data_IF_518105966491
#
_entry.id   IF_518105966491
#
_cell.length_a   1.000
_cell.length_b   1.000
_cell.length_c   1.000
_cell.angle_alpha   90.00
_cell.angle_beta   90.00
_cell.angle_gamma   90.00
#
_symmetry.space_group_name_H-M   'P 1'
#
loop_
_entity.id
_entity.type
_entity.pdbx_description
1 polymer ?
#
# COMPACT_ATOMS: atom_id res chain seq x y z
N UNK A 1 49.53 -32.00 -11.63
CA UNK A 1 48.78 -30.94 -10.11
C UNK A 1 47.60 -30.68 -10.72
N UNK A 2 46.60 -31.60 -10.27
CA UNK A 2 45.17 -31.94 -10.77
C UNK A 2 44.11 -31.21 -9.75
N UNK A 3 42.74 -31.29 -10.01
CA UNK A 3 41.67 -30.65 -9.29
C UNK A 3 41.74 -29.22 -9.15
N UNK A 4 41.25 -28.13 -10.11
CA UNK A 4 40.48 -26.66 -10.02
C UNK A 4 39.24 -26.92 -11.01
N UNK A 5 38.29 -27.65 -10.67
CA UNK A 5 36.39 -28.07 -10.99
C UNK A 5 36.30 -28.27 -10.12
N UNK A 6 35.81 -27.90 -9.08
CA UNK A 6 34.87 -28.05 -7.84
C UNK A 6 33.72 -27.82 -7.68
N UNK A 7 33.31 -26.67 -8.41
CA UNK A 7 31.79 -25.95 -8.17
C UNK A 7 31.49 -25.12 -9.82
N UNK A 8 32.17 -25.34 -11.54
CA UNK A 8 31.53 -24.68 -12.23
C UNK A 8 29.77 -25.43 -12.28
N UNK A 9 29.12 -26.26 -12.06
CA UNK A 9 28.04 -26.52 -12.07
C UNK A 9 26.76 -25.78 -11.55
N UNK A 10 26.93 -25.23 -10.19
CA UNK A 10 26.38 -24.64 -9.20
C UNK A 10 26.50 -23.25 -8.58
N UNK A 11 28.02 -22.88 -9.29
CA UNK A 11 28.09 -20.93 -9.67
C UNK A 11 27.66 -20.46 -9.26
N UNK A 12 26.32 -20.11 -10.24
CA UNK A 12 25.11 -19.32 -10.36
C UNK A 12 24.00 -19.46 -9.53
N UNK A 13 24.08 -20.48 -9.41
CA UNK A 13 22.88 -20.55 -8.36
C UNK A 13 23.45 -20.45 -6.36
N UNK A 14 24.70 -20.59 -6.78
CA UNK A 14 25.21 -19.87 -5.31
C UNK A 14 25.05 -18.38 -5.52
N UNK A 15 25.84 -17.70 -6.62
CA UNK A 15 25.87 -16.15 -7.16
C UNK A 15 23.92 -15.43 -6.37
N UNK A 16 23.18 -16.25 -7.36
CA UNK A 16 21.81 -15.77 -7.26
C UNK A 16 21.33 -16.45 -5.59
N UNK A 17 21.46 -17.11 -4.99
CA UNK A 17 21.53 -17.38 -3.35
C UNK A 17 21.97 -16.46 -2.67
N UNK A 18 23.25 -16.01 -2.89
CA UNK A 18 23.76 -14.93 -2.04
C UNK A 18 23.02 -13.75 -1.91
N UNK A 19 22.34 -13.23 -3.27
CA UNK A 19 21.65 -12.06 -3.10
C UNK A 19 20.57 -11.54 -2.69
N UNK A 20 20.05 -13.40 -2.47
CA UNK A 20 18.24 -13.46 -1.74
C UNK A 20 18.58 -12.87 -0.40
N UNK A 21 19.35 -12.94 0.83
CA UNK A 21 18.38 -12.56 2.27
C UNK A 21 18.54 -10.75 1.78
N UNK A 22 19.68 -9.86 1.47
CA UNK A 22 19.68 -8.43 1.09
C UNK A 22 18.34 -7.69 0.59
N UNK A 23 17.82 -9.08 -0.58
CA UNK A 23 16.73 -8.52 -1.30
C UNK A 23 15.18 -8.42 0.18
N UNK A 24 15.70 -10.05 0.51
CA UNK A 24 14.33 -10.13 1.16
C UNK A 24 14.29 -9.07 2.61
N UNK A 25 15.80 -9.07 2.84
CA UNK A 25 15.77 -7.42 4.07
C UNK A 25 15.36 -6.60 4.14
N UNK A 26 15.15 -5.98 2.95
CA UNK A 26 15.03 -4.77 1.49
C UNK A 26 13.76 -5.22 1.73
N UNK A 27 12.68 -5.72 1.74
CA UNK A 27 11.18 -6.11 0.72
C UNK A 27 10.58 -5.82 1.99
N UNK A 28 11.26 -6.19 3.32
CA UNK A 28 10.67 -6.51 4.39
C UNK A 28 10.63 -5.04 5.10
N UNK A 29 11.68 -4.29 5.05
CA UNK A 29 12.03 -2.96 5.34
C UNK A 29 10.80 -2.01 4.64
N UNK A 30 10.49 -1.98 3.40
CA UNK A 30 9.81 -1.65 2.39
C UNK A 30 8.18 -1.80 3.09
N UNK A 31 7.58 -2.97 3.45
CA UNK A 31 6.30 -3.42 4.16
C UNK A 31 6.41 -2.90 5.68
N UNK A 32 7.39 -2.55 6.69
CA UNK A 32 7.30 -1.79 7.41
C UNK A 32 7.23 -0.40 7.35
N UNK A 33 7.87 0.22 6.76
CA UNK A 33 7.73 1.67 5.89
C UNK A 33 6.14 1.96 5.87
N UNK A 34 5.63 1.14 4.17
CA UNK A 34 4.19 1.55 4.09
C UNK A 34 3.56 0.85 5.29
N UNK A 35 3.77 0.53 5.83
CA UNK A 35 2.42 -0.37 6.85
C UNK A 35 2.56 0.71 8.04
N UNK A 36 3.74 1.59 8.81
CA UNK A 36 3.98 2.53 9.47
C UNK A 36 3.40 3.87 9.30
N UNK A 37 3.56 4.09 7.52
CA UNK A 37 2.84 4.92 7.02
C UNK A 37 0.97 5.08 6.89
N UNK A 38 0.62 4.01 6.69
CA UNK A 38 -0.78 3.77 6.61
C UNK A 38 -1.45 3.94 8.03
N UNK A 39 -0.80 3.47 9.40
CA UNK A 39 -0.64 3.83 10.77
C UNK A 39 -0.58 5.14 11.11
N UNK A 40 0.05 5.59 10.56
CA UNK A 40 0.23 7.41 10.84
C UNK A 40 -1.06 8.39 10.31
N UNK A 41 -0.88 7.62 9.17
CA UNK A 41 -2.18 8.32 8.31
C UNK A 41 -3.95 8.15 8.73
N UNK A 42 -4.09 7.23 9.54
CA UNK A 42 -5.00 6.43 10.09
C UNK A 42 -5.39 7.18 11.39
N UNK A 43 -4.17 7.14 12.05
CA UNK A 43 -4.15 8.15 13.30
C UNK A 43 -4.61 9.53 13.35
N UNK A 44 -4.32 10.24 12.30
CA UNK A 44 -4.49 11.57 11.92
C UNK A 44 -5.86 11.98 11.26
N UNK A 45 -6.85 10.44 11.21
CA UNK A 45 -8.01 10.52 10.70
C UNK A 45 -8.16 11.05 9.02
N UNK A 46 -8.76 9.95 8.58
CA UNK A 46 -9.51 9.95 6.94
C UNK A 46 -10.45 10.24 6.75
N UNK A 47 -10.63 10.91 5.94
CA UNK A 47 -11.97 11.14 5.09
C UNK A 47 -12.76 10.91 4.25
N UNK A 48 -13.32 9.97 3.92
CA UNK A 48 -13.81 9.31 2.81
C UNK A 48 -15.59 10.41 2.39
N UNK A 49 -14.61 11.29 1.37
CA UNK A 49 -15.85 11.90 1.03
C UNK A 49 -15.57 12.89 -0.39
N UNK A 50 -16.09 13.57 -0.31
CA UNK A 50 -15.82 14.57 -1.76
C UNK A 50 -16.73 15.90 -1.31
N UNK A 51 -15.19 16.85 -1.81
CA UNK A 51 -16.45 18.33 -1.70
C UNK A 51 -17.18 18.63 -2.66
N UNK A 52 -18.06 19.53 -2.04
CA UNK A 52 -19.26 19.95 -2.34
C UNK A 52 -19.56 21.40 -1.62
N UNK A 53 -19.70 22.08 -2.93
CA UNK A 53 -20.11 23.25 -2.25
C UNK A 53 -21.78 23.86 -2.56
N UNK A 54 -22.54 24.50 -1.27
CA UNK A 54 -23.72 24.91 -2.02
C UNK A 54 -23.53 26.22 -2.41
N UNK A 55 -24.57 26.70 -3.10
CA UNK A 55 -24.66 28.02 -3.92
C UNK A 55 -25.58 28.72 -3.15
N UNK A 56 -25.57 29.82 -3.39
CA UNK A 56 -26.20 31.15 -3.38
C UNK A 56 -27.17 31.25 -4.59
N UNK A 57 -27.94 32.24 -4.19
CA UNK A 57 -29.11 32.69 -5.25
C UNK A 57 -28.35 32.83 -6.62
N UNK A 58 -27.51 33.85 -6.33
CA UNK A 58 -26.54 34.19 -6.76
C UNK A 58 -25.75 33.42 -8.08
N UNK A 59 -25.79 32.18 -7.37
CA UNK A 59 -24.41 30.91 -8.16
C UNK A 59 -22.84 30.91 -7.41
N UNK A 60 -23.18 31.89 -6.51
CA UNK A 60 -21.37 31.99 -5.60
C UNK A 60 -21.39 30.55 -4.21
N UNK A 61 -20.43 30.11 -4.32
CA UNK A 61 -20.06 29.13 -3.16
C UNK A 61 -20.75 29.78 -1.87
N UNK A 62 -21.46 29.34 -0.97
CA UNK A 62 -22.00 29.75 0.34
C UNK A 62 -21.22 29.13 1.37
N UNK A 63 -21.40 27.65 1.10
CA UNK A 63 -21.21 26.79 2.35
C UNK A 63 -20.41 25.34 1.31
N UNK A 64 -19.21 24.87 2.45
CA UNK A 64 -18.58 23.69 1.88
C UNK A 64 -19.21 22.38 2.99
N UNK A 65 -19.66 21.51 2.25
CA UNK A 65 -20.17 19.97 2.62
C UNK A 65 -18.82 18.83 2.17
N UNK A 66 -19.40 17.97 3.48
CA UNK A 66 -18.33 16.81 2.61
C UNK A 66 -19.70 15.99 2.36
N UNK A 67 -19.82 15.24 1.47
CA UNK A 67 -20.14 14.38 0.57
C UNK A 67 -19.77 12.61 0.86
N UNK A 68 -20.38 12.06 1.37
CA UNK A 68 -19.99 10.90 1.46
C UNK A 68 -20.49 9.64 0.44
N UNK A 69 -19.67 8.85 -0.17
CA UNK A 69 -20.56 7.81 -1.04
C UNK A 69 -21.76 7.31 -0.09
N UNK A 70 -22.68 7.23 -1.12
CA UNK A 70 -24.08 6.07 -0.72
C UNK A 70 -24.06 4.67 -0.25
N UNK A 71 -24.12 4.93 0.66
CA UNK A 71 -24.38 3.13 1.20
C UNK A 71 -25.86 2.74 0.54
N UNK A 72 -25.56 1.60 0.17
CA UNK A 72 -27.36 0.75 -0.29
C UNK A 72 -28.00 0.77 0.40
N UNK A 73 -29.53 1.51 0.42
CA UNK A 73 -30.47 1.60 1.03
C UNK A 73 -30.12 2.64 2.58
N UNK A 74 -29.34 3.61 2.37
CA UNK A 74 -29.08 4.73 3.01
C UNK A 74 -29.32 6.17 2.76
N UNK A 75 -30.01 7.44 2.98
CA UNK A 75 -29.30 8.39 2.11
C UNK A 75 -28.46 9.17 2.26
N UNK A 76 -27.71 9.93 1.19
CA UNK A 76 -26.35 10.32 1.18
C UNK A 76 -26.44 10.77 2.24
N UNK A 77 -25.05 10.85 3.08
CA UNK A 77 -24.67 11.26 3.82
C UNK A 77 -23.94 12.46 3.62
N UNK A 78 -24.26 13.71 4.27
CA UNK A 78 -24.03 15.23 4.17
C UNK A 78 -23.52 15.44 5.55
N UNK A 79 -22.33 16.20 5.60
CA UNK A 79 -21.77 16.77 6.21
C UNK A 79 -21.58 18.17 6.11
N UNK A 80 -21.99 19.43 7.01
CA UNK A 80 -21.81 20.88 6.97
C UNK A 80 -20.49 21.52 8.27
N UNK A 81 -19.53 21.35 6.72
CA UNK A 81 -18.14 22.03 7.47
C UNK A 81 -18.69 24.08 7.53
N UNK A 82 -19.35 24.36 6.60
CA UNK A 82 -19.52 25.33 6.81
C UNK A 82 -18.63 26.68 5.50
N UNK A 83 -18.35 27.95 6.34
CA UNK A 83 -17.18 28.74 5.38
C UNK A 83 -16.10 29.51 6.11
N UNK A 84 -15.75 28.51 7.34
CA UNK A 84 -14.54 28.41 8.16
C UNK A 84 -13.18 27.79 7.53
N UNK A 85 -12.45 28.74 7.12
CA UNK A 85 -11.08 28.24 6.26
C UNK A 85 -9.95 27.01 6.83
N UNK A 86 -9.91 27.52 8.11
CA UNK A 86 -9.03 26.30 8.84
C UNK A 86 -10.19 24.89 8.58
N UNK A 87 -11.68 25.11 9.09
CA UNK A 87 -12.09 23.41 9.01
C UNK A 87 -12.21 23.19 7.60
N UNK A 88 -12.38 24.02 6.56
CA UNK A 88 -12.18 23.26 5.52
C UNK A 88 -10.63 22.67 4.76
N UNK A 89 -9.39 23.74 5.49
CA UNK A 89 -8.51 23.11 5.12
C UNK A 89 -8.04 21.59 5.78
N UNK A 90 -8.89 21.46 6.71
CA UNK A 90 -8.42 20.39 7.82
C UNK A 90 -9.08 19.07 7.27
N UNK A 91 -10.50 19.32 6.55
CA UNK A 91 -11.20 18.72 5.60
C UNK A 91 -10.70 18.11 4.61
N UNK A 92 -10.12 18.90 3.95
CA UNK A 92 -9.20 18.26 2.45
C UNK A 92 -8.06 18.07 2.90
N UNK A 93 -7.45 18.04 4.06
CA UNK A 93 -6.06 17.25 4.24
C UNK A 93 -6.77 15.86 4.72
N UNK A 94 -7.84 15.64 5.49
CA UNK A 94 -8.26 14.37 5.79
C UNK A 94 -8.50 13.50 4.59
N UNK A 95 -9.02 14.17 3.06
CA UNK A 95 -9.52 13.77 2.15
C UNK A 95 -8.54 13.05 1.26
N UNK A 96 -7.37 14.42 1.19
CA UNK A 96 -6.01 13.86 1.03
C UNK A 96 -5.12 12.71 1.47
N UNK A 97 -5.29 12.64 3.05
CA UNK A 97 -5.33 11.34 3.43
C UNK A 97 -5.83 10.21 3.61
N UNK A 98 -7.24 10.00 3.18
CA UNK A 98 -7.85 8.67 2.74
C UNK A 98 -6.85 8.27 1.64
N UNK A 99 -6.72 9.25 0.26
CA UNK A 99 -6.62 8.69 -1.16
C UNK A 99 -4.77 8.07 -0.65
N UNK A 100 -4.18 8.75 -0.09
CA UNK A 100 -2.77 8.24 -0.24
C UNK A 100 -2.72 6.92 1.12
N UNK A 101 -3.83 6.78 1.77
CA UNK A 101 -3.74 5.52 2.58
C UNK A 101 -4.27 4.16 1.97
N UNK A 102 -5.05 4.59 0.84
CA UNK A 102 -5.69 3.97 -0.18
C UNK A 102 -4.36 3.44 -1.08
N UNK A 103 -3.44 4.32 -1.53
CA UNK A 103 -2.51 3.81 -2.51
C UNK A 103 -1.14 3.55 -2.09
N UNK A 104 -1.26 3.42 -0.78
CA UNK A 104 -0.51 3.16 0.40
C UNK A 104 -1.02 1.84 0.45
N UNK A 105 -2.22 1.02 0.76
CA UNK A 105 -2.55 0.24 0.66
C UNK A 105 -2.62 -1.13 -0.92
N UNK A 106 -2.35 -0.30 -2.25
CA UNK A 106 -2.24 -0.44 -3.01
C UNK A 106 -1.19 -1.26 -3.39
N UNK A 107 -0.10 -0.40 -2.98
CA UNK A 107 1.19 -1.11 -2.83
C UNK A 107 1.67 -2.15 -2.19
N UNK A 108 1.23 -2.18 -0.39
CA UNK A 108 1.31 -3.50 0.41
C UNK A 108 0.42 -4.47 -0.12
N UNK A 109 -0.20 -4.27 -0.55
CA UNK A 109 -0.96 -5.63 -1.27
C UNK A 109 -0.21 -5.71 -2.13
N UNK A 110 0.86 -5.27 -3.43
CA UNK A 110 1.41 -5.69 -4.36
C UNK A 110 3.27 -6.47 -3.55
N UNK A 111 3.50 -5.68 -2.28
CA UNK A 111 4.20 -6.06 -1.99
C UNK A 111 4.57 -7.81 -1.14
N UNK A 112 2.74 -8.26 -0.65
CA UNK A 112 2.28 -9.29 0.09
C UNK A 112 2.52 -10.42 -1.39
N UNK A 113 1.83 -9.99 -2.25
CA UNK A 113 1.79 -10.61 -3.24
C UNK A 113 3.56 -11.24 -4.00
N UNK A 114 4.39 -10.43 -3.94
CA UNK A 114 5.36 -10.92 -4.37
C UNK A 114 6.45 -11.57 -2.95
N UNK A 115 5.89 -11.55 -2.11
CA UNK A 115 6.34 -12.66 -1.12
C UNK A 115 5.87 -13.35 -0.74
N UNK A 116 4.53 -13.95 -1.22
CA UNK A 116 3.84 -15.49 -1.66
C UNK A 116 4.75 -16.12 -3.14
N UNK A 117 5.05 -14.89 -4.18
CA UNK A 117 5.59 -15.53 -5.31
C UNK A 117 6.76 -16.18 -4.78
N UNK A 118 7.26 -15.30 -4.30
CA UNK A 118 8.76 -15.88 -3.78
C UNK A 118 9.39 -17.39 -3.08
N UNK A 119 7.71 -16.92 -1.85
CA UNK A 119 7.66 -18.45 -1.12
C UNK A 119 7.87 -19.42 -1.72
N UNK A 120 6.73 -19.47 -2.89
CA UNK A 120 6.28 -20.69 -3.82
C UNK A 120 7.91 -20.97 -4.95
N UNK A 121 8.40 -20.06 -5.36
CA UNK A 121 9.54 -20.11 -5.90
C UNK A 121 10.57 -21.05 -5.33
N UNK A 122 11.02 -20.55 -4.10
CA UNK A 122 11.42 -21.27 -2.98
C UNK A 122 11.44 -22.11 -2.63
N UNK A 123 10.24 -23.00 -2.44
CA UNK A 123 9.51 -23.81 -2.36
C UNK A 123 9.92 -24.82 -3.68
N UNK A 124 9.44 -24.98 -4.70
CA UNK A 124 10.09 -25.44 -5.73
C UNK A 124 11.48 -25.76 -5.57
N UNK A 125 12.40 -24.66 -5.50
CA UNK A 125 13.98 -24.32 -5.85
C UNK A 125 14.32 -25.46 -4.43
N UNK A 126 14.20 -25.88 -3.53
CA UNK A 126 14.36 -26.55 -2.57
C UNK A 126 14.11 -27.79 -2.65
N UNK A 127 12.17 -28.21 -3.59
CA UNK A 127 12.11 -29.67 -4.33
C UNK A 127 13.22 -30.05 -5.36
N UNK A 128 13.44 -29.23 -6.53
CA UNK A 128 14.44 -29.50 -7.25
C UNK A 128 15.76 -29.77 -6.74
N UNK A 129 16.24 -29.33 -5.47
CA UNK A 129 17.71 -29.34 -5.43
C UNK A 129 17.60 -30.78 -4.04
N UNK A 130 16.67 -31.02 -3.72
CA UNK A 130 16.49 -32.41 -3.06
C UNK A 130 16.04 -33.84 -3.45
N UNK A 131 15.79 -33.65 -4.79
CA UNK A 131 15.20 -34.42 -5.40
C UNK A 131 13.66 -35.43 -5.12
N UNK A 132 13.22 -34.48 -4.34
CA UNK A 132 12.50 -35.98 -3.13
C UNK A 132 10.96 -35.13 -4.44
N UNK A 133 10.72 -36.33 -5.02
CA UNK A 133 9.40 -36.39 -5.50
C UNK A 133 8.82 -37.15 -5.34
N UNK A 134 8.00 -36.66 -4.13
CA UNK A 134 6.82 -36.94 -3.37
C UNK A 134 7.30 -38.45 -1.79
#
# INVERSE_FOLDING_TARGET
MATKTKKAHTAELVKLSAELPALIDALEVEIETVTQRMAALKKAGLIYASEHWRKDAEGNPKYFYLLYPQQPGEPRKREYVGCDADRIEEARAGIARAKEYDECGAVLAGLNSRVHHVIQAMQDARRYLTGKRW
#
